data_IF_791059084549
#
_entry.id   IF_791059084549
#
_cell.length_a   1.000
_cell.length_b   1.000
_cell.length_c   1.000
_cell.angle_alpha   90.00
_cell.angle_beta   90.00
_cell.angle_gamma   90.00
#
_symmetry.space_group_name_H-M   'P 1'
#
loop_
_entity.id
_entity.type
_entity.pdbx_description
1 polymer ?
#
# COMPACT_ATOMS: atom_id res chain seq x y z
N UNK A 1 -15.79 17.30 21.07
CA UNK A 1 -15.98 15.47 20.87
C UNK A 1 -16.96 15.55 19.59
N UNK A 2 -16.16 15.36 18.58
CA UNK A 2 -16.72 14.77 17.69
C UNK A 2 -16.52 13.64 16.98
N UNK A 3 -17.65 12.94 16.53
CA UNK A 3 -17.87 12.10 16.43
C UNK A 3 -17.24 10.83 15.74
N UNK A 4 -17.53 9.84 16.69
CA UNK A 4 -16.69 7.89 16.32
C UNK A 4 -16.97 8.15 14.45
N UNK A 5 -15.45 7.76 14.01
CA UNK A 5 -15.33 8.04 12.70
C UNK A 5 -16.09 6.59 12.33
N UNK A 6 -17.65 6.53 11.43
CA UNK A 6 -18.01 5.31 11.12
C UNK A 6 -17.15 3.54 10.21
N UNK A 7 -16.37 3.66 10.80
CA UNK A 7 -15.76 2.11 10.07
C UNK A 7 -15.28 2.32 9.04
N UNK A 8 -14.65 3.68 8.51
CA UNK A 8 -14.49 3.25 7.40
C UNK A 8 -12.49 2.24 6.67
N UNK A 9 -12.71 1.45 6.16
CA UNK A 9 -11.63 0.83 6.98
C UNK A 9 -10.35 1.66 5.38
N UNK A 10 -8.74 1.65 6.13
CA UNK A 10 -8.14 2.60 5.34
C UNK A 10 -7.63 1.97 3.83
N UNK A 11 -7.73 2.19 3.04
CA UNK A 11 -7.66 1.54 1.42
C UNK A 11 -6.53 0.88 1.57
N UNK A 12 -6.00 0.27 1.15
CA UNK A 12 -4.38 -0.31 0.96
C UNK A 12 -4.26 -0.47 -0.48
N UNK A 13 -2.90 0.10 -0.20
CA UNK A 13 -1.96 -0.16 -1.66
C UNK A 13 -0.64 -1.21 -1.72
N UNK A 14 -0.58 -1.59 -3.05
CA UNK A 14 0.80 -2.47 -2.91
C UNK A 14 1.22 -1.47 -3.85
N UNK A 15 2.51 -1.03 -3.72
CA UNK A 15 3.30 -0.63 -4.45
C UNK A 15 4.74 -1.24 -4.81
N UNK A 16 5.06 -1.77 -6.24
CA UNK A 16 5.67 -2.67 -6.79
C UNK A 16 6.73 -1.88 -7.68
N UNK A 17 7.89 -1.74 -7.10
CA UNK A 17 9.06 -1.30 -7.62
C UNK A 17 10.28 -1.83 -7.44
N UNK A 18 11.76 -1.86 -8.42
CA UNK A 18 12.48 -2.64 -8.02
C UNK A 18 13.53 -2.00 -7.31
N UNK A 19 13.24 -0.10 -7.80
CA UNK A 19 14.22 1.08 -6.90
C UNK A 19 13.54 1.55 -5.71
N UNK A 20 14.31 1.27 -4.59
CA UNK A 20 14.04 0.64 -3.56
C UNK A 20 14.02 2.28 -2.57
N UNK A 21 14.37 3.32 -3.06
CA UNK A 21 14.86 4.64 -3.26
C UNK A 21 13.04 5.13 -3.19
N UNK A 22 12.66 5.19 -4.48
CA UNK A 22 11.06 5.36 -5.35
C UNK A 22 10.05 4.55 -4.23
N UNK A 23 10.04 3.55 -4.06
CA UNK A 23 9.43 2.48 -3.50
C UNK A 23 9.11 3.21 -1.70
N UNK A 24 10.11 3.55 -1.51
CA UNK A 24 9.91 4.19 0.15
C UNK A 24 9.47 5.54 -0.04
N UNK A 25 10.06 6.78 -0.73
CA UNK A 25 9.03 8.07 -0.89
C UNK A 25 7.47 7.53 -1.49
N UNK A 26 6.96 6.60 -2.48
CA UNK A 26 5.22 6.53 -2.39
C UNK A 26 4.96 6.03 -1.04
N UNK A 27 5.83 5.14 -0.62
CA UNK A 27 5.39 4.39 0.74
C UNK A 27 5.03 5.29 1.79
N UNK A 28 5.71 6.30 1.88
CA UNK A 28 5.23 7.40 3.27
C UNK A 28 5.05 8.36 2.25
N UNK A 29 4.21 8.71 1.39
CA UNK A 29 2.97 9.74 0.93
C UNK A 29 2.09 9.05 1.13
N UNK A 30 1.81 8.07 0.42
CA UNK A 30 0.42 7.45 0.86
C UNK A 30 0.25 7.06 2.72
N UNK A 31 0.92 6.64 2.89
CA UNK A 31 0.96 6.17 4.61
C UNK A 31 0.47 7.70 5.21
N UNK A 32 0.88 9.05 5.05
CA UNK A 32 0.93 10.59 5.59
C UNK A 32 -0.64 10.98 5.31
N UNK A 33 -1.17 9.99 3.41
CA UNK A 33 -2.43 10.34 2.83
C UNK A 33 -3.39 9.53 3.77
N UNK A 34 -2.73 8.47 4.65
CA UNK A 34 -3.77 7.37 5.54
C UNK A 34 -4.79 6.19 4.49
N UNK A 35 -3.86 5.78 3.90
CA UNK A 35 -3.30 4.41 2.99
C UNK A 35 -2.72 3.68 3.72
N UNK A 36 -3.40 2.38 4.21
CA UNK A 36 -2.17 1.49 4.38
C UNK A 36 -1.23 1.08 3.35
N UNK A 37 -0.20 0.44 3.07
CA UNK A 37 1.00 0.39 2.28
C UNK A 37 1.32 -0.55 2.95
N UNK A 38 1.22 -2.09 1.33
CA UNK A 38 2.55 -2.89 1.19
C UNK A 38 3.59 -2.54 0.29
N UNK A 39 4.52 -3.58 0.18
CA UNK A 39 5.72 -3.45 -0.41
C UNK A 39 6.18 -4.24 -1.27
N UNK A 40 6.02 -4.57 -2.62
CA UNK A 40 7.01 -5.42 -3.35
C UNK A 40 8.17 -4.95 -3.84
N UNK A 41 9.49 -5.64 -4.34
CA UNK A 41 10.49 -5.22 -5.26
C UNK A 41 10.58 -5.60 -6.51
N UNK A 42 9.50 -6.84 -6.75
CA UNK A 42 9.39 -7.50 -7.75
C UNK A 42 7.78 -8.12 -8.02
N UNK A 43 7.42 -8.60 -9.20
CA UNK A 43 6.66 -9.51 -9.19
C UNK A 43 5.91 -10.71 -8.37
N UNK A 44 7.26 -11.92 -7.99
CA UNK A 44 6.73 -12.45 -7.05
C UNK A 44 6.70 -11.98 -6.11
N UNK A 45 7.38 -10.94 -4.93
CA UNK A 45 6.58 -10.34 -4.02
C UNK A 45 5.60 -10.06 -4.17
N UNK A 46 5.34 -9.47 -5.41
CA UNK A 46 3.79 -8.85 -5.46
C UNK A 46 3.08 -10.22 -5.39
N UNK A 47 3.16 -11.26 -6.26
CA UNK A 47 1.90 -12.40 -6.04
C UNK A 47 2.11 -12.66 -4.27
N UNK A 48 2.80 -13.14 -3.82
CA UNK A 48 3.45 -12.96 -2.36
C UNK A 48 2.42 -12.34 -1.74
N UNK A 49 2.49 -10.97 -1.68
CA UNK A 49 1.49 -9.97 -0.96
C UNK A 49 0.16 -10.37 -1.55
N UNK A 50 -0.44 -10.45 -2.61
CA UNK A 50 -1.45 -10.26 -3.37
C UNK A 50 -1.82 -11.44 -2.87
N UNK A 51 -1.14 -13.58 -2.40
CA UNK A 51 -1.78 -14.51 -1.99
C UNK A 51 -2.51 -14.70 -0.41
N UNK A 52 -1.36 -13.18 0.07
CA UNK A 52 -2.36 -13.22 2.08
C UNK A 52 -3.18 -12.21 2.22
N UNK A 53 -3.50 -11.10 1.22
CA UNK A 53 -4.66 -10.41 1.54
C UNK A 53 -4.96 -9.69 0.25
N UNK A 54 -6.17 -8.88 0.34
CA UNK A 54 -6.69 -8.06 -0.64
C UNK A 54 -6.36 -6.79 -0.59
N UNK A 55 -5.78 -6.21 -1.89
CA UNK A 55 -5.65 -4.77 -1.95
C UNK A 55 -6.56 -3.63 -2.94
N UNK A 56 -6.54 -2.38 -2.43
CA UNK A 56 -7.66 -1.82 -3.21
C UNK A 56 -7.55 -1.25 -4.91
N UNK A 57 -5.35 -1.37 -4.47
CA UNK A 57 -4.54 -0.17 -5.82
C UNK A 57 -3.54 -1.22 -6.20
N UNK A 58 -2.86 -1.14 -6.96
CA UNK A 58 -1.57 -1.74 -7.42
C UNK A 58 -1.15 -0.55 -8.23
N UNK A 59 0.28 -0.26 -7.79
CA UNK A 59 0.96 0.72 -8.35
C UNK A 59 2.36 -0.05 -8.50
N UNK A 60 2.61 -0.42 -10.04
CA UNK A 60 3.47 -1.07 -10.62
C UNK A 60 4.39 -0.07 -11.90
N UNK A 61 5.86 -0.05 -12.00
CA UNK A 61 6.15 -0.06 -12.91
C UNK A 61 6.84 -1.50 -13.93
#
# INVERSE_FOLDING_TARGET
>A
MFAEDGGINKPKVLVVDDNALLRNVLCTLLSEDNFSVETASNGHEALDVLSRCEVDLILCD
#
